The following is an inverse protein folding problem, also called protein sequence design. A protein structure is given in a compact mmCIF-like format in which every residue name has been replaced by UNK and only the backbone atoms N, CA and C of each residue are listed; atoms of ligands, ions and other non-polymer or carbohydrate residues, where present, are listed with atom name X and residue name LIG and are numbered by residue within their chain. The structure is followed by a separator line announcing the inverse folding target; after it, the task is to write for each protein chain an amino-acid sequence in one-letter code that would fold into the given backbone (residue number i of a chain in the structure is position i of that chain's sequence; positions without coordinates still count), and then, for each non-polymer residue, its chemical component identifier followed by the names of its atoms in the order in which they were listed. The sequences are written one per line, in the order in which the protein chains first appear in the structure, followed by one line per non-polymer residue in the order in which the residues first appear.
data_IF_393727901472
#
_entry.id   IF_393727901472
#
_cell.length_a   1.000
_cell.length_b   1.000
_cell.length_c   1.000
_cell.angle_alpha   90.00
_cell.angle_beta   90.00
_cell.angle_gamma   90.00
#
_symmetry.space_group_name_H-M   'P 1'
#
loop_
_entity.id
_entity.type
_entity.pdbx_description
1 polymer ?
#
# COMPACT_ATOMS: atom_id res chain seq x y z
N UNK A 1 9.54 -2.21 9.75
CA UNK A 1 7.57 -1.71 9.74
C UNK A 1 7.65 -1.26 10.99
N UNK A 2 8.18 -1.40 12.26
CA UNK A 2 7.79 -0.52 13.52
C UNK A 2 8.22 0.73 13.84
N UNK A 3 9.70 0.78 12.88
CA UNK A 3 10.17 2.04 12.81
C UNK A 3 9.58 3.05 12.04
N UNK A 4 8.94 2.86 11.01
CA UNK A 4 8.21 3.77 10.53
C UNK A 4 7.17 4.30 11.41
N UNK A 5 6.48 3.46 11.79
CA UNK A 5 5.07 3.24 13.06
C UNK A 5 5.36 4.36 13.88
N UNK A 6 6.41 3.95 14.62
CA UNK A 6 7.06 5.11 15.93
C UNK A 6 6.83 6.27 14.98
N UNK A 7 7.97 6.78 13.69
CA UNK A 7 8.31 7.73 13.64
C UNK A 7 7.04 9.01 13.48
N UNK A 8 5.75 8.01 13.36
CA UNK A 8 4.32 8.56 12.87
C UNK A 8 3.42 9.57 14.16
N UNK A 9 3.81 8.49 15.35
CA UNK A 9 3.04 8.55 16.38
C UNK A 9 2.51 7.47 16.02
N UNK A 10 2.14 6.36 15.48
CA UNK A 10 1.49 5.07 15.37
C UNK A 10 2.17 3.99 15.75
N UNK A 11 2.90 4.04 17.01
CA UNK A 11 2.94 2.81 18.11
C UNK A 11 1.89 2.40 19.16
N UNK A 12 0.73 3.25 18.95
CA UNK A 12 -0.14 2.59 19.80
C UNK A 12 -1.13 2.16 18.64
N UNK A 13 -1.34 2.22 17.42
CA UNK A 13 -2.06 1.86 16.62
C UNK A 13 -1.93 0.41 16.92
N UNK A 14 -3.25 -0.62 16.23
CA UNK A 14 -2.44 -1.87 15.84
C UNK A 14 -2.90 -2.41 14.57
N UNK A 15 -2.33 -3.71 14.73
CA UNK A 15 -1.55 -4.70 13.39
C UNK A 15 -2.11 -5.56 13.13
N UNK A 16 -3.29 -5.46 11.77
CA UNK A 16 -4.05 -6.71 11.19
C UNK A 16 -2.90 -7.98 10.53
N UNK A 17 -1.94 -7.23 10.16
CA UNK A 17 -0.81 -7.79 9.06
C UNK A 17 -1.41 -8.08 7.79
N UNK A 18 -2.45 -6.95 7.25
CA UNK A 18 -3.10 -7.19 6.01
C UNK A 18 -2.60 -7.20 4.49
N UNK A 19 -0.87 -7.55 5.23
CA UNK A 19 0.24 -7.77 3.71
C UNK A 19 0.83 -9.30 3.95
N UNK A 20 0.49 -9.82 5.01
CA UNK A 20 1.17 -11.09 5.77
C UNK A 20 0.61 -12.19 4.83
N UNK A 21 2.07 -12.59 4.21
CA UNK A 21 1.69 -13.99 3.35
C UNK A 21 2.38 -15.36 4.44
N UNK A 22 1.93 -16.31 4.52
CA UNK A 22 2.39 -17.18 5.24
C UNK A 22 3.24 -18.45 4.15
N UNK A 23 3.38 -19.25 3.95
CA UNK A 23 4.33 -20.71 3.38
C UNK A 23 3.34 -21.10 3.25
N UNK A 24 1.91 -21.28 3.99
CA UNK A 24 0.89 -22.47 3.79
C UNK A 24 -0.05 -21.43 2.57
N UNK A 25 -0.07 -20.83 2.75
CA UNK A 25 -0.89 -19.66 1.54
C UNK A 25 -0.73 -20.41 0.28
N UNK A 26 0.61 -21.17 0.06
CA UNK A 26 1.24 -21.14 -1.62
C UNK A 26 1.39 -22.52 -1.66
N UNK A 27 0.99 -23.60 -0.36
CA UNK A 27 1.79 -25.09 -0.29
C UNK A 27 0.22 -25.63 -1.15
N UNK A 28 -1.01 -25.17 -1.50
CA UNK A 28 -2.02 -26.13 -2.02
C UNK A 28 -1.34 -26.24 -3.38
N UNK A 29 -2.07 -26.45 -4.31
CA UNK A 29 -2.46 -27.23 -5.61
C UNK A 29 -2.37 -25.95 -6.58
N UNK A 30 -2.86 -24.85 -6.00
CA UNK A 30 -3.04 -23.84 -6.88
C UNK A 30 -2.63 -22.61 -6.17
N UNK A 31 -2.04 -22.18 -4.94
CA UNK A 31 -1.07 -21.75 -3.93
C UNK A 31 -0.58 -21.13 -4.44
N UNK A 32 0.61 -21.34 -5.39
CA UNK A 32 1.54 -20.53 -6.19
C UNK A 32 1.15 -19.61 -6.90
N UNK A 33 -0.03 -20.02 -8.22
CA UNK A 33 -0.69 -19.27 -9.01
C UNK A 33 -1.63 -17.31 -8.55
N UNK A 34 -2.17 -17.76 -7.02
CA UNK A 34 -2.63 -16.88 -6.60
C UNK A 34 -1.73 -15.67 -6.20
N UNK A 35 -0.46 -16.36 -5.15
CA UNK A 35 0.90 -15.80 -5.20
C UNK A 35 1.45 -14.79 -6.08
N UNK A 36 1.65 -15.38 -7.43
CA UNK A 36 1.94 -14.88 -8.59
C UNK A 36 1.51 -13.62 -9.20
N UNK A 37 0.06 -13.89 -9.21
CA UNK A 37 -1.09 -13.00 -9.21
C UNK A 37 -1.25 -11.65 -8.62
N UNK A 38 -0.99 -11.93 -7.09
CA UNK A 38 -1.10 -11.37 -5.69
C UNK A 38 0.09 -9.95 -5.95
N UNK A 39 1.15 -10.91 -6.35
CA UNK A 39 2.49 -10.07 -6.58
C UNK A 39 2.37 -9.38 -7.44
N UNK A 40 2.38 -9.69 -8.90
CA UNK A 40 2.21 -8.65 -10.01
C UNK A 40 1.27 -7.60 -10.49
N UNK A 41 0.32 -8.28 -9.61
CA UNK A 41 -0.93 -6.86 -9.15
C UNK A 41 -0.22 -5.92 -8.50
N UNK A 42 0.62 -5.96 -7.47
CA UNK A 42 1.32 -4.99 -6.44
C UNK A 42 2.53 -4.52 -7.59
N UNK A 43 3.07 -5.10 -8.00
CA UNK A 43 4.29 -4.72 -8.81
C UNK A 43 3.66 -3.98 -10.40
N UNK A 44 2.76 -4.19 -10.62
CA UNK A 44 2.58 -3.34 -11.77
C UNK A 44 1.87 -2.07 -11.22
N UNK A 45 1.39 -1.63 -9.96
CA UNK A 45 0.37 -0.99 -9.00
C UNK A 45 1.92 -0.05 -8.80
N UNK A 46 2.94 -0.50 -8.16
CA UNK A 46 4.51 0.11 -7.47
C UNK A 46 4.91 0.77 -9.17
N UNK A 47 5.24 -0.21 -10.15
CA UNK A 47 5.45 0.50 -11.64
C UNK A 47 5.17 1.76 -11.83
N UNK A 48 3.63 1.63 -12.07
CA UNK A 48 2.57 2.76 -12.58
C UNK A 48 2.30 3.83 -11.69
N UNK A 49 2.95 3.45 -10.32
CA UNK A 49 2.16 4.61 -9.44
C UNK A 49 1.19 4.63 -9.33
N UNK A 50 -0.01 3.88 -9.63
CA UNK A 50 -1.15 3.89 -9.43
C UNK A 50 -1.53 2.69 -8.60
N UNK A 51 -1.21 2.89 -7.48
CA UNK A 51 -2.24 1.92 -6.34
C UNK A 51 -3.46 2.36 -6.55
N UNK A 52 -4.70 1.28 -6.97
CA UNK A 52 -5.68 1.89 -6.89
C UNK A 52 -6.33 2.15 -5.94
N UNK A 53 -6.86 2.91 -5.31
CA UNK A 53 -7.54 3.81 -3.96
C UNK A 53 -8.81 2.22 -3.23
N UNK A 54 -8.22 1.42 -3.97
CA UNK A 54 -9.41 0.33 -3.21
C UNK A 54 -8.48 -1.14 -4.40
N UNK A 55 -7.92 -2.00 -3.71
CA UNK A 55 -8.06 -3.66 -3.52
C UNK A 55 -6.44 -3.53 -3.88
N UNK A 56 -5.58 -3.09 -2.99
CA UNK A 56 -4.53 -3.94 -3.09
C UNK A 56 -4.79 -5.39 -2.30
N UNK A 57 -4.39 -6.53 -3.07
CA UNK A 57 -5.02 -7.96 -2.53
C UNK A 57 -4.72 -8.29 -1.38
N UNK A 58 -4.95 -8.58 -0.63
CA UNK A 58 -4.88 -9.30 0.97
C UNK A 58 -4.69 -11.13 0.65
N UNK A 59 -3.96 -11.69 0.15
CA UNK A 59 -3.57 -13.13 1.07
C UNK A 59 -4.17 -12.75 2.22
N UNK A 60 -5.72 -12.61 2.76
CA UNK A 60 -5.62 -13.45 4.05
C UNK A 60 -5.31 -15.19 4.35
N UNK A 61 -4.17 -15.05 4.62
CA UNK A 61 -3.83 -16.67 5.31
C UNK A 61 -4.74 -16.53 6.51
N UNK A 62 -5.99 -17.68 6.20
CA UNK A 62 -6.34 -18.02 7.31
C UNK A 62 -6.02 -19.25 7.84
N UNK A 63 -4.33 -19.37 7.71
CA UNK A 63 -3.48 -20.24 8.54
C UNK A 63 -2.49 -19.81 9.51
N UNK A 64 -2.18 -18.23 9.45
CA UNK A 64 -1.46 -17.79 10.38
C UNK A 64 -1.92 -18.00 12.17
N UNK A 65 -2.76 -18.53 12.36
CA UNK A 65 -3.38 -19.03 13.35
C UNK A 65 -4.31 -20.34 13.55
N UNK A 66 -4.61 -20.77 14.70
CA UNK A 66 -5.69 -21.94 14.36
C UNK A 66 -7.33 -21.42 14.04
N UNK A 67 -8.08 -22.09 13.19
CA UNK A 67 -9.40 -22.35 13.39
C UNK A 67 -10.21 -21.08 13.02
N UNK A 68 -10.48 -21.07 11.49
CA UNK A 68 -11.55 -21.25 10.65
C UNK A 68 -11.71 -20.72 9.66
N UNK A 69 -11.99 -21.13 8.15
CA UNK A 69 -12.20 -20.53 7.44
C UNK A 69 -13.37 -20.49 6.75
N UNK A 70 -13.17 -18.74 6.11
CA UNK A 70 -14.80 -18.14 5.00
C UNK A 70 -13.65 -18.53 3.77
N UNK A 71 -14.85 -19.41 3.14
CA UNK A 71 -14.97 -19.50 1.67
C UNK A 71 -15.57 -18.28 1.13
N UNK A 72 -14.84 -17.44 0.49
CA UNK A 72 -14.94 -16.81 -0.82
C UNK A 72 -13.82 -15.57 -0.98
N UNK A 73 -13.37 -15.78 -2.32
CA UNK A 73 -11.93 -14.84 -2.27
C UNK A 73 -12.18 -13.99 -2.95
N UNK A 74 -12.94 -13.08 -2.35
CA UNK A 74 -13.09 -11.58 -2.61
C UNK A 74 -12.37 -10.43 -1.60
N UNK A 75 -11.66 -9.97 -1.85
CA UNK A 75 -10.85 -9.08 -0.72
C UNK A 75 -10.59 -7.79 -0.75
N UNK A 76 -10.99 -6.39 -0.43
CA UNK A 76 -10.53 -5.25 -0.10
C UNK A 76 -9.83 -4.97 0.94
N UNK A 77 -8.55 -4.59 0.51
CA UNK A 77 -7.71 -4.05 1.59
C UNK A 77 -8.46 -2.72 1.78
N UNK A 78 -9.39 -2.67 2.94
CA UNK A 78 -10.22 -1.31 3.53
C UNK A 78 -9.33 -0.46 4.27
N UNK A 79 -9.02 0.65 3.37
CA UNK A 79 -8.42 1.56 4.38
C UNK A 79 -7.79 2.83 3.95
N UNK A 80 -6.70 4.01 3.83
CA UNK A 80 -6.56 4.86 2.98
C UNK A 80 -4.86 4.45 3.27
N UNK A 81 -4.74 4.81 2.14
CA UNK A 81 -3.25 4.00 1.68
C UNK A 81 -2.18 4.92 1.63
N UNK A 82 -0.73 4.92 1.88
CA UNK A 82 0.17 5.96 1.90
C UNK A 82 1.46 5.11 0.96
N UNK A 83 2.06 5.30 0.23
CA UNK A 83 2.84 5.15 -0.71
C UNK A 83 4.40 5.75 -1.29
N UNK A 84 5.01 5.50 -1.53
CA UNK A 84 6.45 6.46 -1.71
C UNK A 84 7.16 5.38 -2.73
N UNK A 85 7.77 5.52 -3.40
CA UNK A 85 9.08 4.91 -4.00
C UNK A 85 10.08 5.12 -3.65
N UNK A 86 10.86 4.15 -3.32
CA UNK A 86 12.39 4.18 -2.65
C UNK A 86 13.42 3.17 -3.43
N UNK A 87 14.36 4.27 -3.44
CA UNK A 87 15.68 3.91 -3.84
C UNK A 87 16.98 2.54 -3.45
N UNK A 88 17.02 2.34 -2.01
CA UNK A 88 17.61 1.77 -1.41
C UNK A 88 17.06 0.64 -0.93
N UNK A 89 17.82 -0.74 -0.77
CA UNK A 89 17.76 -1.94 -0.32
C UNK A 89 16.99 -1.99 0.43
N UNK A 90 17.00 -1.82 1.73
CA UNK A 90 16.18 -1.52 2.55
C UNK A 90 15.26 -0.16 3.04
N UNK A 91 13.48 -0.26 3.12
CA UNK A 91 12.90 0.78 3.51
C UNK A 91 13.63 1.87 4.36
N UNK A 92 13.89 2.59 3.66
CA UNK A 92 13.85 4.15 4.43
C UNK A 92 12.65 4.92 4.96
N UNK A 93 12.38 4.21 5.77
CA UNK A 93 11.32 4.69 6.78
C UNK A 93 11.04 6.30 7.23
N UNK A 94 12.36 6.75 7.34
CA UNK A 94 12.27 8.58 7.65
C UNK A 94 11.95 9.05 6.25
N UNK A 95 12.91 8.60 5.26
CA UNK A 95 12.79 9.44 3.83
C UNK A 95 11.19 9.58 3.87
N UNK A 96 10.60 7.90 3.74
CA UNK A 96 9.37 8.08 3.01
C UNK A 96 7.81 8.79 4.35
N UNK A 97 8.70 8.83 5.59
CA UNK A 97 7.82 9.71 6.41
C UNK A 97 7.79 11.87 6.09
N UNK A 98 9.17 11.44 5.80
CA UNK A 98 9.27 13.31 5.55
C UNK A 98 8.71 13.15 4.07
N UNK A 99 8.58 12.76 2.98
CA UNK A 99 8.42 12.79 1.82
C UNK A 99 6.91 12.83 1.74
N UNK A 100 6.22 11.91 2.84
CA UNK A 100 4.22 12.16 2.63
C UNK A 100 4.25 13.33 3.72
N UNK A 101 4.77 14.04 4.86
CA UNK A 101 4.65 14.85 5.76
C UNK A 101 4.84 16.14 4.28
N UNK A 102 5.54 16.58 3.50
CA UNK A 102 5.87 17.23 2.76
C UNK A 102 4.40 18.32 1.77
N UNK A 103 3.52 17.08 1.35
CA UNK A 103 2.59 17.37 1.08
C UNK A 103 1.40 17.86 2.10
N UNK A 104 1.19 18.14 3.32
CA UNK A 104 0.64 19.09 4.08
C UNK A 104 0.90 20.88 3.51
N UNK A 105 1.80 21.18 2.63
CA UNK A 105 1.65 22.22 1.72
C UNK A 105 1.16 22.61 0.56
N UNK A 106 0.61 21.48 -0.09
CA UNK A 106 -0.30 21.29 -1.02
C UNK A 106 -1.52 21.50 -0.76
N UNK A 107 -1.90 21.55 0.67
CA UNK A 107 -3.11 21.84 1.65
C UNK A 107 -3.00 23.65 1.97
N UNK A 108 -1.86 24.61 1.32
CA UNK A 108 -2.14 25.48 1.83
C UNK A 108 -2.12 25.95 3.31
N UNK A 109 -1.86 25.02 4.33
CA UNK A 109 -2.11 25.40 5.43
C UNK A 109 -3.89 25.19 6.15
N UNK A 110 -4.64 24.99 5.10
CA UNK A 110 -5.96 24.84 5.17
C UNK A 110 -6.15 22.87 5.75
N UNK A 111 -7.00 22.83 6.29
CA UNK A 111 -7.66 21.37 6.02
C UNK A 111 -7.89 21.32 4.96
N UNK A 112 -7.57 19.51 4.60
CA UNK A 112 -8.22 18.97 4.04
C UNK A 112 -9.51 18.68 3.07
N UNK A 113 -10.28 19.96 1.98
CA UNK A 113 -11.39 19.62 1.69
C UNK A 113 -12.14 18.37 1.83
N UNK A 114 -13.89 18.02 1.82
CA UNK A 114 -14.78 17.18 1.36
C UNK A 114 -13.97 16.55 0.29
N UNK A 115 -13.93 14.68 0.67
CA UNK A 115 -13.22 14.08 -0.60
C UNK A 115 -14.09 13.76 -1.76
N UNK A 116 -13.57 13.94 -3.07
CA UNK A 116 -13.60 13.44 -4.00
C UNK A 116 -12.78 12.54 -4.76
N UNK A 117 -13.03 11.47 -5.52
CA UNK A 117 -12.19 10.75 -6.16
C UNK A 117 -12.08 11.53 -7.45
N UNK A 118 -10.30 11.07 -7.86
CA UNK A 118 -9.91 11.57 -8.46
C UNK A 118 -10.06 13.05 -9.13
N UNK A 119 -9.95 14.02 -7.95
CA UNK A 119 -10.23 15.44 -8.31
C UNK A 119 -9.22 16.19 -7.39
N UNK A 120 -8.58 17.40 -7.38
CA UNK A 120 -7.39 17.97 -6.90
C UNK A 120 -8.29 18.38 -5.40
N UNK A 121 -7.33 18.07 -4.56
CA UNK A 121 -6.18 17.73 -4.39
C UNK A 121 -5.96 16.17 -4.13
N UNK A 122 -7.04 15.20 -4.03
CA UNK A 122 -6.75 13.71 -4.06
C UNK A 122 -6.15 12.85 -5.56
N UNK A 123 -6.09 13.58 -6.69
CA UNK A 123 -5.60 13.07 -7.88
C UNK A 123 -4.09 12.74 -7.53
N UNK A 124 -3.36 13.67 -6.53
CA UNK A 124 -2.14 13.40 -5.50
C UNK A 124 -2.24 12.53 -5.09
N UNK A 125 -1.37 11.85 -4.97
CA UNK A 125 -0.50 10.44 -4.17
C UNK A 125 0.03 11.01 -3.24
N UNK A 126 0.74 11.52 -3.11
CA UNK A 126 1.22 12.74 -1.82
C UNK A 126 0.73 12.65 -0.60
N UNK A 127 -0.58 13.62 -1.42
CA UNK A 127 -1.86 14.11 -0.76
C UNK A 127 -2.53 12.98 -0.43
N UNK A 128 -3.01 11.95 -0.94
CA UNK A 128 -3.93 10.71 -0.39
C UNK A 128 -2.65 10.15 0.85
N UNK A 129 -1.69 10.22 0.74
CA UNK A 129 -0.65 9.53 1.49
C UNK A 129 -0.43 10.90 2.88
N UNK A 130 -0.34 11.72 2.90
CA UNK A 130 -0.48 12.64 3.94
C UNK A 130 -1.68 12.09 4.77
N UNK A 131 -3.26 11.97 3.87
CA UNK A 131 -3.96 12.28 4.82
C UNK A 131 -4.20 10.62 5.38
N UNK A 132 -3.46 9.48 4.63
CA UNK A 132 -3.46 7.89 5.57
C UNK A 132 -2.80 7.96 6.63
N UNK A 133 -1.33 8.46 6.56
CA UNK A 133 -0.43 8.95 7.89
C UNK A 133 -1.30 10.14 8.96
N UNK A 134 -2.17 10.62 8.85
CA UNK A 134 -2.53 11.51 9.89
C UNK A 134 -4.19 11.33 9.64
N UNK A 135 -4.66 9.87 9.59
CA UNK A 135 -6.12 9.45 10.01
C UNK A 135 -6.45 9.55 11.19
N UNK A 136 -7.08 10.37 11.88
CA UNK A 136 -7.27 10.48 13.17
C UNK A 136 -8.64 9.49 13.79
N UNK A 137 -8.90 8.64 12.75
CA UNK A 137 -9.74 7.72 13.16
C UNK A 137 -9.65 6.65 13.00
N UNK A 138 -7.96 6.12 12.95
CA UNK A 138 -7.02 5.31 12.50
C UNK A 138 -7.09 4.67 13.50
N UNK A 139 -7.49 3.11 13.50
CA UNK A 139 -7.00 1.99 14.39
C UNK A 139 -6.01 1.13 14.32
N UNK A 140 -5.76 0.87 12.93
CA UNK A 140 -4.77 0.08 12.54
C UNK A 140 -4.15 0.43 11.95
N UNK A 141 -2.45 -0.20 11.90
CA UNK A 141 -1.91 0.25 10.90
C UNK A 141 -1.08 -0.71 9.90
N UNK A 142 -0.81 -1.36 8.83
CA UNK A 142 -0.47 -2.13 8.13
C UNK A 142 0.74 -1.43 7.34
N UNK A 143 1.76 -1.78 7.04
CA UNK A 143 2.94 -1.31 6.38
C UNK A 143 3.56 -2.77 5.54
N UNK A 144 4.04 -2.80 4.87
CA UNK A 144 4.92 -3.65 3.78
C UNK A 144 6.15 -2.91 2.76
N UNK A 145 6.99 -3.33 2.55
CA UNK A 145 8.26 -2.70 1.74
C UNK A 145 8.32 -4.04 0.78
N UNK A 146 7.82 -3.51 -0.88
CA UNK A 146 7.93 -4.04 -1.91
C UNK A 146 9.34 -3.90 -2.12
N UNK A 147 9.38 -5.15 -2.99
CA UNK A 147 10.96 -5.02 -4.24
C UNK A 147 10.23 -5.48 -5.50
N UNK A 148 9.79 -4.75 -6.50
CA UNK A 148 9.74 -5.41 -7.73
C UNK A 148 10.56 -5.50 -8.65
N UNK A 149 10.98 -6.96 -8.95
CA UNK A 149 11.83 -6.92 -10.33
C UNK A 149 11.66 -6.49 -11.34
N UNK A 150 12.81 -5.88 -12.11
CA UNK A 150 12.86 -5.79 -13.63
C UNK A 150 12.11 -6.95 -14.41
N UNK A 151 11.45 -6.20 -15.21
CA UNK A 151 10.72 -7.65 -16.49
C UNK A 151 12.15 -8.63 -16.54
N UNK A 152 11.62 -9.58 -16.94
CA UNK A 152 12.65 -10.65 -17.47
C UNK A 152 12.69 -10.60 -18.71
N UNK A 153 13.61 -9.99 -19.87
CA UNK A 153 13.22 -10.34 -21.40
C UNK A 153 13.24 -11.95 -21.84
N UNK A 154 11.86 -11.84 -21.84
CA UNK A 154 11.27 -13.30 -22.45
C UNK A 154 11.90 -13.44 -24.19
N UNK A 155 12.63 -12.95 -24.49
CA UNK A 155 13.03 -13.12 -26.06
C UNK A 155 14.03 -12.09 -25.98
N UNK A 156 15.22 -13.14 -26.76
CA UNK A 156 16.35 -12.35 -27.19
C UNK A 156 16.42 -11.61 -28.09
N UNK A 157 15.24 -11.54 -29.10
CA UNK A 157 15.15 -10.92 -30.67
C UNK A 157 13.99 -9.37 -30.46
N UNK A 158 13.50 -9.17 -29.08
CA UNK A 158 12.79 -8.32 -29.57
C UNK A 158 13.30 -7.08 -28.41
N UNK A 159 14.23 -6.44 -29.47
CA UNK A 159 14.59 -5.05 -29.07
C UNK A 159 13.46 -3.98 -28.42
N UNK A 160 12.78 -4.22 -27.72
CA UNK A 160 12.31 -3.30 -26.85
C UNK A 160 13.00 -2.26 -25.97
N UNK A 161 13.30 -0.91 -26.62
CA UNK A 161 14.10 0.08 -25.54
C UNK A 161 13.52 0.46 -24.47
N UNK A 162 12.84 -0.54 -23.59
CA UNK A 162 13.13 0.04 -22.20
C UNK A 162 13.18 -0.90 -21.55
N UNK A 163 14.40 -1.14 -20.84
CA UNK A 163 14.53 -1.56 -19.68
C UNK A 163 13.85 -1.13 -18.35
N UNK A 164 12.37 -2.20 -18.06
CA UNK A 164 11.99 -1.83 -16.95
C UNK A 164 13.19 -1.92 -15.87
N UNK A 165 13.16 -0.82 -15.09
CA UNK A 165 14.10 -1.17 -13.67
C UNK A 165 13.34 -1.71 -12.67
N UNK A 166 14.04 -2.44 -11.76
CA UNK A 166 13.48 -2.90 -10.40
C UNK A 166 13.25 -1.46 -9.94
N UNK A 167 11.85 -1.68 -8.81
CA UNK A 167 11.21 -1.16 -8.20
C UNK A 167 11.17 -1.06 -6.92
N UNK A 168 11.52 -0.29 -6.28
CA UNK A 168 10.96 -0.75 -4.64
C UNK A 168 9.84 0.04 -4.01
N UNK A 169 9.16 -0.21 -3.10
CA UNK A 169 8.41 0.65 -2.65
C UNK A 169 7.71 0.49 -1.29
N UNK A 170 7.60 1.77 -0.05
CA UNK A 170 7.13 1.43 1.19
C UNK A 170 5.76 1.69 0.79
N UNK A 171 4.36 0.94 1.60
CA UNK A 171 3.51 0.81 1.68
C UNK A 171 2.83 0.77 2.61
N UNK A 172 2.16 1.71 3.37
CA UNK A 172 1.03 1.60 4.62
C UNK A 172 -0.24 1.60 4.65
N UNK A 173 -0.92 1.49 5.16
CA UNK A 173 -2.69 1.10 5.23
C UNK A 173 -2.85 1.48 6.31
N UNK A 174 -3.59 2.52 6.79
CA UNK A 174 -4.57 3.10 7.90
C UNK A 174 -5.92 2.57 7.78
N UNK A 175 -6.32 1.71 8.51
CA UNK A 175 -7.74 1.59 8.62
C UNK A 175 -8.32 2.29 10.01
N UNK A 176 -9.98 2.61 9.79
CA UNK A 176 -10.54 2.53 8.71
C UNK A 176 -10.32 3.34 7.65
N UNK A 177 -10.56 3.20 6.61
CA UNK A 177 -10.92 4.32 5.27
C UNK A 177 -11.80 5.46 5.76
N UNK A 178 -10.49 6.85 5.40
CA UNK A 178 -11.12 8.36 5.85
C UNK A 178 -11.54 8.92 4.26
N UNK A 179 -11.34 8.39 3.20
CA UNK A 179 -11.54 8.69 1.93
C UNK A 179 -12.96 8.13 1.69
N UNK A 180 -14.30 9.38 2.61
CA UNK A 180 -15.42 8.98 2.16
C UNK A 180 -16.16 10.01 0.86
N UNK A 181 -16.60 9.92 -0.04
CA UNK A 181 -17.21 10.90 -0.62
C UNK A 181 -18.07 11.79 0.08
N UNK A 182 -17.73 12.80 -0.36
CA UNK A 182 -18.16 14.15 -0.07
C UNK A 182 -18.22 14.57 1.22
N UNK A 183 -17.31 13.78 2.08
CA UNK A 183 -16.89 14.47 3.42
C UNK A 183 -15.31 14.43 3.70
N UNK A 184 -15.45 15.26 4.78
CA UNK A 184 -13.47 15.60 4.96
C UNK A 184 -13.42 14.54 6.21
N UNK A 185 -12.22 14.61 5.34
CA UNK A 185 -11.05 13.41 5.75
C UNK A 185 -10.77 13.65 7.44
N UNK A 186 -11.49 14.72 8.00
CA UNK A 186 -10.59 14.79 9.78
C UNK A 186 -11.74 15.09 10.40
N UNK A 187 -13.10 15.16 10.05
CA UNK A 187 -14.47 15.16 10.26
C UNK A 187 -14.54 14.05 11.59
#
# INVERSE_FOLDING_TARGET
MNAARSLVGFAELKQENKFKICANDWDETDGSTKLTAYLTKVCEAVKTGRLPSLVLVSLRSANCEPNTAPAELEVKIEGTSAYVVQEKEKADCQAAVDYWKAAFSNFKGAFPPAYQANTKPYDDRQNVSFISLFNPQATHVDCAYFTCPAAQQRNPKQRNTGTEEEKKALICVTTPNVLTEAKQPYE
#
